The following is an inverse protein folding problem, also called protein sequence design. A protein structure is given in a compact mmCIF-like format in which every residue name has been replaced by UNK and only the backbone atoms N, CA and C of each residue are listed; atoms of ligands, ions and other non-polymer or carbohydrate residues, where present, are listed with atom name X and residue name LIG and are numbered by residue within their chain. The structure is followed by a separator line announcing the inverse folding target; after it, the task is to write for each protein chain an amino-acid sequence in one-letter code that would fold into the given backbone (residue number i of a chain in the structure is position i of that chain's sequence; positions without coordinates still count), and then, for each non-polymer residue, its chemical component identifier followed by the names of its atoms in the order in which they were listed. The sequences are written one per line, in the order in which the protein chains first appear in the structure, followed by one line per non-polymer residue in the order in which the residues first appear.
data_IF_542997156890
#
_entry.id   IF_542997156890
#
_cell.length_a   1.000
_cell.length_b   1.000
_cell.length_c   1.000
_cell.angle_alpha   90.00
_cell.angle_beta   90.00
_cell.angle_gamma   90.00
#
_symmetry.space_group_name_H-M   'P 1'
#
loop_
_entity.id
_entity.type
_entity.pdbx_description
1 polymer ?
#
# COMPACT_ATOMS: atom_id res chain seq x y z
N UNK A 1 22.78 7.51 3.28
CA UNK A 1 21.98 6.97 1.96
C UNK A 1 21.07 6.77 2.26
N UNK A 2 19.76 7.08 2.31
CA UNK A 2 18.27 6.92 2.66
C UNK A 2 18.09 5.93 1.29
N UNK A 3 17.63 4.91 1.61
CA UNK A 3 17.62 4.21 0.55
C UNK A 3 15.88 4.55 -0.16
N UNK A 4 15.85 4.97 -1.19
CA UNK A 4 14.11 5.33 -1.51
C UNK A 4 12.90 4.63 -1.28
N UNK A 5 11.62 5.54 -0.59
CA UNK A 5 10.61 5.25 -0.59
C UNK A 5 9.79 3.88 -1.61
N UNK A 6 9.67 3.00 -1.41
CA UNK A 6 8.80 2.09 -2.04
C UNK A 6 7.75 2.68 -2.54
N UNK A 7 7.39 3.02 -3.53
CA UNK A 7 6.21 2.95 -3.88
C UNK A 7 4.67 2.54 -4.53
N UNK A 8 3.86 2.70 -4.83
CA UNK A 8 2.48 2.04 -5.69
C UNK A 8 1.52 3.05 -6.00
N UNK A 9 0.75 2.64 -7.06
CA UNK A 9 -0.44 3.30 -7.38
C UNK A 9 -1.02 2.01 -7.52
N UNK A 10 -1.23 0.90 -7.38
CA UNK A 10 -1.83 -0.52 -6.80
C UNK A 10 -2.96 -0.83 -5.63
N UNK A 11 -4.12 -0.09 -5.76
CA UNK A 11 -5.08 0.22 -4.44
C UNK A 11 -4.64 -0.98 -3.80
N UNK A 12 -4.98 -2.67 -4.46
CA UNK A 12 -4.88 -3.94 -4.05
C UNK A 12 -3.50 -4.26 -3.22
N UNK A 13 -2.01 -4.02 -3.96
CA UNK A 13 -0.84 -3.50 -3.39
C UNK A 13 -0.61 -3.57 -2.33
N UNK A 14 -1.07 -1.97 -2.30
CA UNK A 14 -1.14 -0.71 -0.35
C UNK A 14 -1.96 -1.64 0.30
N UNK A 15 -3.07 -2.47 -0.32
CA UNK A 15 -3.52 -2.71 1.20
C UNK A 15 -2.97 -3.89 1.95
N UNK A 16 -2.59 -4.48 0.62
CA UNK A 16 -1.46 -5.97 1.02
C UNK A 16 -0.61 -5.60 1.78
N UNK A 17 0.41 -4.66 1.36
CA UNK A 17 1.39 -3.89 2.39
C UNK A 17 1.23 -3.36 3.63
N UNK A 18 -0.21 -2.95 3.62
CA UNK A 18 -0.65 -2.74 5.12
C UNK A 18 -1.71 -3.71 6.36
N UNK A 19 -1.74 -4.66 5.24
CA UNK A 19 -2.04 -5.99 5.84
C UNK A 19 -1.14 -6.72 6.48
N UNK A 20 0.41 -6.39 5.71
CA UNK A 20 1.76 -7.30 6.53
C UNK A 20 2.21 -6.42 7.45
N UNK A 21 1.57 -5.27 7.55
CA UNK A 21 2.01 -4.35 9.40
C UNK A 21 3.13 -3.20 8.60
N UNK A 22 3.32 -3.05 7.22
CA UNK A 22 3.84 -1.75 7.20
C UNK A 22 3.19 -0.49 6.67
N UNK A 23 3.87 0.22 7.66
CA UNK A 23 3.26 1.82 7.73
C UNK A 23 3.34 2.35 6.19
N UNK A 24 1.74 3.06 6.36
CA UNK A 24 1.70 3.76 5.17
C UNK A 24 2.01 5.44 5.25
N UNK A 25 2.98 5.95 4.62
CA UNK A 25 4.31 6.78 4.93
C UNK A 25 3.48 8.30 4.67
N UNK A 26 3.01 8.53 3.07
CA UNK A 26 2.07 8.77 2.37
C UNK A 26 0.95 9.15 1.16
N UNK A 27 0.46 9.98 0.73
CA UNK A 27 -0.57 9.63 -0.28
C UNK A 27 -0.11 10.96 -1.41
N UNK A 28 0.56 10.40 -2.55
CA UNK A 28 0.75 11.58 -3.33
C UNK A 28 -0.21 11.44 -4.43
N UNK A 29 -1.02 12.69 -4.71
CA UNK A 29 -1.93 12.95 -5.63
C UNK A 29 -1.75 13.53 -6.99
N UNK A 30 -2.16 12.71 -8.22
CA UNK A 30 -1.97 13.94 -9.34
C UNK A 30 -3.09 13.62 -10.44
N UNK A 31 -4.44 14.35 -10.06
CA UNK A 31 -5.81 14.35 -11.16
C UNK A 31 -6.61 13.05 -10.17
N UNK A 32 -6.89 12.41 -10.82
CA UNK A 32 -7.42 10.65 -10.26
C UNK A 32 -6.44 9.88 -10.21
N UNK A 33 -5.03 10.30 -10.05
CA UNK A 33 -4.14 9.18 -9.84
C UNK A 33 -3.44 9.29 -8.43
N UNK A 34 -3.89 8.21 -7.49
CA UNK A 34 -3.00 8.16 -5.95
C UNK A 34 -1.88 7.13 -6.11
N UNK A 35 -0.81 7.51 -5.60
CA UNK A 35 0.51 7.04 -5.20
C UNK A 35 0.63 6.58 -4.00
N UNK A 36 0.73 5.54 -3.15
CA UNK A 36 1.04 5.20 -2.03
C UNK A 36 2.31 5.06 -1.25
N UNK A 37 3.10 5.63 -0.74
CA UNK A 37 4.30 5.73 -0.34
C UNK A 37 4.72 4.61 0.93
N UNK A 38 5.36 3.52 1.33
CA UNK A 38 5.92 3.18 2.26
C UNK A 38 7.70 2.94 2.87
N UNK A 39 7.90 2.13 3.29
CA UNK A 39 9.28 2.05 4.02
C UNK A 39 9.89 1.30 2.47
N UNK A 40 10.82 1.35 2.19
CA UNK A 40 12.03 0.41 1.56
C UNK A 40 11.77 -1.15 1.77
N UNK A 41 11.81 -1.69 3.02
CA UNK A 41 11.96 -2.92 3.14
C UNK A 41 10.33 -3.69 2.08
N UNK A 42 9.42 -2.57 2.69
CA UNK A 42 7.90 -2.99 1.64
C UNK A 42 7.83 -3.49 0.34
N UNK A 43 8.82 -3.22 -0.19
CA UNK A 43 9.91 -3.72 -1.84
C UNK A 43 9.41 -5.21 -2.08
N UNK A 44 10.09 -6.03 -0.81
CA UNK A 44 10.30 -6.95 -0.95
C UNK A 44 8.83 -8.02 -0.74
N UNK A 45 7.91 -7.87 0.46
CA UNK A 45 6.30 -7.91 0.26
C UNK A 45 5.36 -7.71 -0.73
N UNK A 46 5.86 -6.75 -1.86
CA UNK A 46 5.12 -5.97 -2.93
C UNK A 46 5.25 -7.15 -3.87
N UNK A 47 6.17 -8.04 -4.66
CA UNK A 47 7.11 -9.00 -4.71
C UNK A 47 6.17 -9.92 -4.51
N UNK A 48 5.70 -10.31 -3.35
CA UNK A 48 4.99 -11.28 -2.36
C UNK A 48 3.50 -11.78 -3.09
N UNK A 49 3.13 -10.25 -2.86
CA UNK A 49 1.63 -9.99 -3.69
C UNK A 49 1.54 -10.51 -5.18
N UNK A 50 2.66 -10.17 -5.76
CA UNK A 50 2.17 -10.12 -7.16
C UNK A 50 2.70 -11.86 -7.49
N UNK A 51 3.14 -12.27 -6.67
CA UNK A 51 3.37 -14.00 -6.53
C UNK A 51 2.21 -14.94 -5.79
N UNK A 52 1.08 -14.15 -5.44
CA UNK A 52 -0.17 -14.46 -4.62
C UNK A 52 0.24 -15.20 -3.62
N UNK A 53 0.54 -14.35 -3.06
CA UNK A 53 1.21 -14.47 -1.37
C UNK A 53 -0.56 -14.70 -0.51
N UNK A 54 -0.54 -15.01 0.26
CA UNK A 54 -1.48 -15.61 0.94
C UNK A 54 -1.84 -14.30 1.99
N UNK A 55 -2.90 -13.00 2.12
CA UNK A 55 -3.12 -12.20 3.04
C UNK A 55 -4.55 -13.06 4.28
N UNK A 56 -4.46 -12.36 5.46
CA UNK A 56 -5.53 -12.55 6.21
C UNK A 56 -6.64 -11.89 5.73
N UNK A 57 -7.78 -12.38 5.47
CA UNK A 57 -9.02 -11.23 4.39
C UNK A 57 -9.85 -10.44 5.17
N UNK A 58 -9.72 -10.08 6.60
CA UNK A 58 -10.40 -9.29 7.56
C UNK A 58 -9.28 -8.02 7.43
N UNK A 59 -7.78 -8.61 7.61
CA UNK A 59 -6.86 -7.63 7.67
C UNK A 59 -6.48 -7.09 6.24
N UNK A 60 -6.56 -6.77 5.00
CA UNK A 60 -6.74 -6.86 3.72
C UNK A 60 -8.42 -6.25 3.86
N UNK A 61 -9.07 -6.93 3.85
CA UNK A 61 -10.50 -5.76 3.62
C UNK A 61 -10.51 -4.38 4.25
N UNK A 62 -10.36 -4.78 5.72
CA UNK A 62 -10.06 -3.03 6.10
C UNK A 62 -8.92 -2.44 5.66
N UNK A 63 -7.70 -2.91 5.16
CA UNK A 63 -6.85 -1.57 4.67
C UNK A 63 -7.20 -1.57 3.58
N UNK A 64 -7.67 -2.04 2.92
CA UNK A 64 -8.88 -1.34 1.52
C UNK A 64 -9.41 -0.12 1.96
N UNK A 65 -10.53 -0.69 3.27
CA UNK A 65 -11.59 0.38 3.22
C UNK A 65 -10.71 1.88 3.99
N UNK A 66 -9.55 1.73 4.70
CA UNK A 66 -9.24 2.55 5.12
C UNK A 66 -8.18 3.47 3.91
N UNK A 67 -7.72 2.64 3.20
CA UNK A 67 -7.55 3.29 1.90
C UNK A 67 -8.12 4.19 0.71
N UNK A 68 -9.26 3.80 0.55
CA UNK A 68 -10.69 4.18 -0.08
C UNK A 68 -11.24 5.26 1.03
N UNK A 69 -11.15 5.43 2.18
CA UNK A 69 -11.83 6.39 2.87
C UNK A 69 -10.90 7.78 2.36
N UNK A 70 -9.05 7.56 3.01
CA UNK A 70 -8.11 8.21 2.55
C UNK A 70 -7.96 8.81 0.78
N UNK A 71 -8.45 8.23 0.62
CA UNK A 71 -8.30 8.74 -1.23
C UNK A 71 -10.03 9.84 -1.47
N UNK A 72 -10.67 9.59 -0.48
CA UNK A 72 -12.15 10.45 -0.40
C UNK A 72 -12.10 11.85 0.24
N UNK A 73 -11.13 11.64 1.05
CA UNK A 73 -10.86 12.75 1.75
C UNK A 73 -10.09 13.85 1.67
N UNK A 74 -8.91 13.28 0.95
CA UNK A 74 -7.81 14.23 0.17
C UNK A 74 -8.46 14.91 -1.25
#
# INVERSE_FOLDING_TARGET
MTTPDYQTADLNCAAFLMSQGHALLSVDREGSRCTFHYPPEAREDSQAFYRNAPTPARAFANAIRDLKALIRET
#
